data_IF_521809205929
#
_entry.id   IF_521809205929
#
_cell.length_a   1.000
_cell.length_b   1.000
_cell.length_c   1.000
_cell.angle_alpha   90.00
_cell.angle_beta   90.00
_cell.angle_gamma   90.00
#
_symmetry.space_group_name_H-M   'P 1'
#
loop_
_entity.id
_entity.type
_entity.pdbx_description
1 polymer ?
#
# COMPACT_ATOMS: atom_id res chain seq x y z
N UNK A 1 -11.52 5.46 -7.06
CA UNK A 1 -12.34 5.02 -7.91
C UNK A 1 -11.82 4.32 -9.03
N UNK A 2 -12.01 3.04 -8.98
CA UNK A 2 -11.97 2.14 -10.30
C UNK A 2 -12.94 1.63 -10.90
N UNK A 3 -12.76 0.89 -11.97
CA UNK A 3 -14.22 0.62 -12.87
C UNK A 3 -14.18 -0.67 -13.06
N UNK A 4 -13.93 -1.34 -12.11
CA UNK A 4 -13.94 -2.95 -11.95
C UNK A 4 -14.85 -3.49 -10.29
N UNK A 5 -15.88 -4.58 -11.05
CA UNK A 5 -16.41 -5.47 -9.45
C UNK A 5 -15.17 -5.08 -7.95
N UNK A 6 -15.87 -5.64 -6.72
CA UNK A 6 -15.43 -5.62 -5.69
C UNK A 6 -14.58 -7.13 -5.68
N UNK A 7 -14.51 -8.08 -6.59
CA UNK A 7 -14.35 -9.15 -6.46
C UNK A 7 -12.96 -9.37 -7.45
N UNK A 8 -12.69 -8.45 -8.50
CA UNK A 8 -11.65 -8.21 -9.02
C UNK A 8 -10.62 -7.60 -8.76
N UNK A 9 -11.05 -6.72 -7.80
CA UNK A 9 -9.99 -5.80 -7.37
C UNK A 9 -9.21 -6.54 -6.04
N UNK A 10 -10.21 -7.28 -5.20
CA UNK A 10 -9.62 -8.26 -3.99
C UNK A 10 -9.10 -9.10 -4.55
N UNK A 11 -9.03 -10.00 -5.62
CA UNK A 11 -8.08 -10.66 -5.83
C UNK A 11 -6.92 -10.02 -6.41
N UNK A 12 -7.37 -8.90 -6.86
CA UNK A 12 -5.55 -8.10 -7.61
C UNK A 12 -5.07 -8.10 -6.32
N UNK A 13 -5.57 -7.35 -5.30
CA UNK A 13 -5.22 -7.12 -3.49
C UNK A 13 -4.57 -8.15 -2.99
N UNK A 14 -4.91 -9.63 -3.05
CA UNK A 14 -4.35 -10.78 -2.62
C UNK A 14 -2.89 -10.99 -3.27
N UNK A 15 -3.44 -10.62 -4.88
CA UNK A 15 -2.02 -10.95 -5.43
C UNK A 15 -0.87 -9.71 -5.57
N UNK A 16 -0.55 -9.59 -4.17
CA UNK A 16 0.09 -8.74 -3.67
C UNK A 16 1.90 -8.80 -4.36
N UNK A 17 2.12 -10.18 -4.79
CA UNK A 17 3.53 -10.47 -5.53
C UNK A 17 3.51 -9.87 -6.87
N UNK A 18 2.44 -9.62 -7.56
CA UNK A 18 1.65 -9.23 -8.51
C UNK A 18 2.32 -7.27 -8.38
N UNK A 19 2.08 -6.58 -7.90
CA UNK A 19 2.19 -5.28 -7.55
C UNK A 19 4.33 -4.92 -8.15
N UNK A 20 4.72 -5.54 -7.67
CA UNK A 20 6.46 -5.75 -8.04
C UNK A 20 6.43 -4.71 -9.50
N UNK A 21 5.71 -5.50 -10.38
CA UNK A 21 5.71 -5.45 -11.79
C UNK A 21 5.62 -3.39 -11.98
N UNK A 22 4.68 -3.06 -11.19
CA UNK A 22 4.40 -1.66 -11.14
C UNK A 22 5.23 -0.60 -10.60
N UNK A 23 6.01 -0.89 -9.69
CA UNK A 23 6.69 0.42 -9.03
C UNK A 23 8.24 -0.16 -9.30
N UNK A 24 8.58 0.77 -9.70
CA UNK A 24 10.35 1.35 -9.59
C UNK A 24 11.34 1.01 -8.66
N UNK A 25 10.25 1.26 -7.78
CA UNK A 25 10.70 0.85 -6.29
C UNK A 25 10.97 -0.10 -5.50
N UNK A 26 9.66 -1.36 -5.81
CA UNK A 26 9.79 -2.45 -5.27
C UNK A 26 10.88 -3.15 -6.00
N UNK A 27 11.92 -3.47 -5.21
CA UNK A 27 12.62 -4.30 -5.71
C UNK A 27 12.37 -6.11 -5.55
N UNK A 28 11.45 -6.83 -4.95
CA UNK A 28 11.17 -8.15 -4.93
C UNK A 28 9.86 -7.86 -3.59
N UNK A 29 8.83 -8.46 -3.78
CA UNK A 29 8.55 -9.22 -2.96
C UNK A 29 8.17 -10.13 -2.73
N UNK A 30 8.74 -10.87 -1.47
CA UNK A 30 8.06 -12.30 -1.13
C UNK A 30 6.90 -12.78 -0.30
N UNK A 31 6.04 -13.99 -0.97
CA UNK A 31 5.08 -14.16 0.08
C UNK A 31 5.13 -15.70 0.63
N UNK A 32 5.04 -15.75 1.82
CA UNK A 32 5.30 -17.17 2.28
C UNK A 32 3.64 -17.12 3.30
N UNK A 33 2.75 -18.35 1.78
CA UNK A 33 1.15 -18.15 2.57
C UNK A 33 0.65 -18.25 1.48
N UNK A 34 -0.40 -18.25 1.12
CA UNK A 34 -1.54 -18.30 0.27
C UNK A 34 -2.24 -16.91 0.11
N UNK A 35 -2.09 -15.81 0.86
CA UNK A 35 -2.83 -14.68 0.85
C UNK A 35 -4.55 -14.51 1.91
N UNK A 36 -3.81 -15.77 3.01
CA UNK A 36 -5.00 -15.75 4.23
C UNK A 36 -4.51 -15.39 5.14
N UNK A 37 -5.07 -15.18 6.04
CA UNK A 37 -4.86 -15.44 7.75
C UNK A 37 -3.01 -16.42 8.10
N UNK A 38 -2.28 -15.61 8.72
CA UNK A 38 -1.01 -15.91 8.82
C UNK A 38 0.20 -16.14 7.39
N UNK A 39 -0.72 -15.67 6.44
CA UNK A 39 0.14 -15.41 5.30
C UNK A 39 1.21 -13.93 5.33
N UNK A 40 3.05 -14.03 5.34
CA UNK A 40 3.63 -13.19 5.40
C UNK A 40 4.13 -12.94 4.50
N UNK A 41 4.63 -11.25 3.84
CA UNK A 41 5.07 -10.43 2.79
C UNK A 41 5.87 -9.67 3.16
N UNK A 42 7.46 -10.22 2.40
CA UNK A 42 8.17 -9.25 2.49
C UNK A 42 8.44 -8.62 1.34
N UNK A 43 8.43 -7.04 1.75
CA UNK A 43 8.65 -6.05 0.58
C UNK A 43 9.41 -5.26 0.17
N UNK A 44 10.88 -5.72 -0.34
CA UNK A 44 11.88 -4.94 -0.51
C UNK A 44 12.05 -3.87 -1.26
N UNK A 45 12.05 -2.61 -0.94
CA UNK A 45 11.88 -1.73 -1.50
C UNK A 45 13.78 -0.91 -1.53
N UNK A 46 13.96 -0.91 -2.79
CA UNK A 46 15.45 0.01 -3.36
C UNK A 46 14.88 1.10 -3.98
N UNK A 47 14.93 2.14 -3.35
CA UNK A 47 14.91 3.32 -3.58
C UNK A 47 16.34 4.13 -3.50
N UNK A 48 17.11 5.07 -4.31
CA UNK A 48 18.28 5.70 -4.44
C UNK A 48 18.74 5.94 -2.65
N UNK A 49 20.36 5.44 -2.33
CA UNK A 49 20.46 5.11 -1.20
C UNK A 49 19.88 4.37 0.22
N UNK A 50 18.56 3.78 -0.13
CA UNK A 50 17.84 3.25 1.03
C UNK A 50 17.26 2.09 0.54
N UNK A 51 17.48 1.04 1.00
CA UNK A 51 17.07 -0.23 0.99
C UNK A 51 16.52 -0.72 2.31
N UNK A 52 14.86 -1.10 2.25
CA UNK A 52 14.14 -0.96 3.64
C UNK A 52 13.39 -2.93 2.96
N UNK A 53 13.23 -3.31 4.24
CA UNK A 53 11.96 -4.62 3.60
C UNK A 53 11.21 -4.60 4.90
N UNK A 54 9.71 -3.98 4.18
CA UNK A 54 9.08 -4.25 4.91
C UNK A 54 8.01 -5.53 5.42
N UNK A 55 7.89 -6.12 6.54
CA UNK A 55 7.77 -7.13 6.81
C UNK A 55 6.15 -7.21 7.22
N UNK A 56 4.81 -8.01 6.61
CA UNK A 56 3.36 -8.10 6.82
C UNK A 56 3.23 -8.92 7.29
N UNK A 57 2.31 -9.41 7.85
CA UNK A 57 1.62 -10.50 8.25
C UNK A 57 -0.01 -10.16 7.91
N UNK A 58 -0.96 -10.82 7.03
CA UNK A 58 -2.14 -10.93 7.30
C UNK A 58 -2.89 -11.47 8.11
N UNK A 59 -3.63 -10.88 9.18
CA UNK A 59 -4.64 -11.11 10.17
C UNK A 59 -5.99 -11.44 9.98
N UNK A 60 -6.60 -11.15 8.92
CA UNK A 60 -7.67 -11.20 8.76
C UNK A 60 -8.57 -10.94 7.14
N UNK A 61 -9.12 -11.89 6.55
CA UNK A 61 -9.18 -11.38 5.29
C UNK A 61 -11.46 -11.56 5.43
N UNK A 62 -12.01 -10.83 4.82
CA UNK A 62 -13.08 -10.70 4.59
C UNK A 62 -13.45 -10.73 3.39
N UNK A 63 -13.58 -12.21 2.35
CA UNK A 63 -14.04 -11.46 1.21
C UNK A 63 -15.34 -11.02 0.60
N UNK A 64 -15.44 -9.68 -0.43
CA UNK A 64 -14.43 -9.43 -1.09
C UNK A 64 -13.93 -8.28 -0.35
N UNK A 65 -14.44 -7.67 0.79
CA UNK A 65 -14.20 -6.20 0.86
C UNK A 65 -13.44 -5.86 1.77
N UNK A 66 -12.65 -7.21 2.85
CA UNK A 66 -11.51 -6.46 3.31
C UNK A 66 -9.85 -7.69 3.13
N UNK A 67 -8.46 -6.73 3.62
CA UNK A 67 -7.91 -7.85 3.89
C UNK A 67 -6.89 -6.99 5.30
N UNK A 68 -6.88 -7.60 6.29
CA UNK A 68 -6.68 -7.24 7.17
C UNK A 68 -5.13 -7.43 7.15
N UNK A 69 -4.08 -6.36 7.75
CA UNK A 69 -2.62 -7.23 8.07
C UNK A 69 -1.82 -6.26 9.12
N UNK A 70 -0.68 -6.55 9.92
CA UNK A 70 -0.08 -5.81 10.58
C UNK A 70 1.98 -5.76 10.07
N UNK A 71 2.20 -4.85 10.41
CA UNK A 71 3.97 -5.18 9.88
C UNK A 71 4.06 -5.71 11.19
N UNK A 72 5.33 -6.72 11.26
CA UNK A 72 5.93 -7.70 12.19
C UNK A 72 7.35 -6.91 12.38
N UNK A 73 7.89 -6.13 11.44
CA UNK A 73 9.10 -5.77 11.60
C UNK A 73 9.18 -4.02 11.92
N UNK A 74 10.41 -3.64 12.58
CA UNK A 74 10.85 -2.37 12.75
C UNK A 74 10.23 -1.16 13.14
N UNK A 75 8.27 -1.17 13.17
CA UNK A 75 8.00 -0.49 13.33
C UNK A 75 6.45 -1.24 14.04
N UNK A 76 5.51 -0.77 15.01
CA UNK A 76 4.30 -0.94 15.00
C UNK A 76 3.33 -0.22 14.16
N UNK A 77 2.95 -0.92 13.42
CA UNK A 77 1.77 -0.66 12.39
C UNK A 77 0.91 -1.81 11.49
N UNK A 78 -0.12 -1.68 11.72
CA UNK A 78 -1.79 -2.04 11.19
C UNK A 78 -2.75 -1.51 10.78
N UNK A 79 -3.57 -2.22 10.16
CA UNK A 79 -4.35 -1.95 8.74
C UNK A 79 -4.62 -2.67 8.14
N UNK A 80 -5.62 -2.31 6.78
CA UNK A 80 -6.50 -2.77 6.14
C UNK A 80 -6.40 -2.39 4.89
N UNK A 81 -6.73 -3.68 3.89
CA UNK A 81 -7.28 -2.79 2.77
C UNK A 81 -9.09 -2.95 2.87
N UNK A 82 -9.92 -1.99 2.25
CA UNK A 82 -11.02 -2.06 2.15
C UNK A 82 -11.28 -2.04 0.50
N UNK A 83 -12.33 -2.78 0.02
CA UNK A 83 -13.14 -2.46 -0.79
C UNK A 83 -14.46 -2.29 -1.00
N UNK A 84 -15.27 -1.33 -1.40
CA UNK A 84 -16.49 -1.52 -1.65
C UNK A 84 -16.90 -0.94 -2.94
N UNK A 85 -18.24 -1.63 -3.65
CA UNK A 85 -19.28 -1.21 -4.59
C UNK A 85 -19.32 0.46 -4.45
N UNK A 86 -19.17 1.23 -5.17
CA UNK A 86 -20.05 2.96 -5.31
C UNK A 86 -20.93 3.15 -6.50
N UNK A 87 -21.34 4.06 -6.67
CA UNK A 87 -22.04 4.74 -7.68
C UNK A 87 -21.30 5.02 -9.33
N UNK A 88 -21.44 3.71 -10.26
CA UNK A 88 -21.12 4.01 -10.92
C UNK A 88 -21.13 5.42 -12.08
N UNK A 89 -20.10 6.18 -12.49
CA UNK A 89 -20.37 6.98 -13.03
C UNK A 89 -21.41 6.73 -14.49
N UNK A 90 -22.11 7.67 -14.83
CA UNK A 90 -22.96 7.51 -16.30
C UNK A 90 -22.27 6.82 -17.29
N UNK A 91 -22.69 6.11 -17.99
CA UNK A 91 -21.80 4.77 -18.94
C UNK A 91 -20.60 3.96 -18.60
N UNK A 92 -21.00 3.47 -17.08
CA UNK A 92 -20.16 2.33 -16.80
C UNK A 92 -21.05 1.64 -15.63
N UNK A 93 -20.61 0.62 -15.66
CA UNK A 93 -21.38 -0.78 -15.49
C UNK A 93 -21.44 -0.86 -13.73
N UNK A 94 -19.88 -0.91 -13.42
CA UNK A 94 -20.09 -1.22 -11.95
C UNK A 94 -18.38 -0.28 -12.14
N UNK A 95 -18.17 0.54 -10.03
CA UNK A 95 -17.39 0.79 -9.77
C UNK A 95 -17.13 0.58 -8.31
N UNK A 96 -15.87 0.32 -8.07
CA UNK A 96 -15.52 0.19 -6.63
C UNK A 96 -14.67 1.39 -5.85
N UNK A 97 -14.37 1.49 -4.72
CA UNK A 97 -13.15 2.25 -4.18
C UNK A 97 -12.70 1.27 -3.33
N UNK A 98 -11.41 1.31 -3.40
CA UNK A 98 -10.28 0.59 -2.62
C UNK A 98 -9.63 2.19 -1.75
N UNK A 99 -9.87 1.22 -0.38
CA UNK A 99 -9.08 2.25 1.18
C UNK A 99 -8.17 1.21 1.60
N UNK A 100 -7.00 2.20 1.60
CA UNK A 100 -5.70 1.80 2.63
C UNK A 100 -6.00 2.45 3.94
N UNK A 101 -6.22 1.88 4.68
CA UNK A 101 -6.64 2.40 6.48
C UNK A 101 -4.77 1.81 6.87
N UNK A 102 -4.18 2.72 7.35
CA UNK A 102 -3.12 2.49 7.97
C UNK A 102 -3.44 3.08 9.75
N UNK A 103 -3.15 2.36 10.72
CA UNK A 103 -2.67 2.81 12.31
C UNK A 103 -0.99 2.30 12.62
N UNK A 104 -0.38 3.07 13.07
CA UNK A 104 1.03 3.37 13.42
C UNK A 104 1.20 4.14 14.71
N UNK A 105 2.15 3.43 15.66
CA UNK A 105 2.70 3.93 16.79
C UNK A 105 4.03 4.70 16.34
N UNK A 106 4.51 6.21 16.04
CA UNK A 106 5.62 6.95 15.82
C UNK A 106 6.58 6.59 17.07
N UNK A 107 6.31 6.33 18.11
CA UNK A 107 7.41 5.99 19.09
C UNK A 107 8.16 4.81 19.02
N UNK A 108 7.57 3.40 18.46
CA UNK A 108 7.66 2.15 18.16
C UNK A 108 8.88 1.74 16.86
N UNK A 109 8.98 2.90 16.56
CA UNK A 109 10.30 2.90 15.47
C UNK A 109 11.50 2.53 16.12
N UNK A 110 12.05 1.36 16.03
CA UNK A 110 13.33 0.90 16.48
C UNK A 110 14.46 2.36 15.66
N UNK A 111 15.93 2.27 16.07
CA UNK A 111 16.57 3.53 16.07
C UNK A 111 17.23 2.85 15.17
N UNK A 112 17.79 1.62 14.61
CA UNK A 112 18.42 0.86 13.77
C UNK A 112 17.49 0.49 12.39
N UNK A 113 16.31 1.08 12.27
CA UNK A 113 15.48 0.51 11.21
C UNK A 113 15.96 1.11 9.74
N UNK A 114 16.66 2.58 9.85
CA UNK A 114 17.09 2.86 8.96
C UNK A 114 18.27 3.40 8.51
N UNK A 115 19.21 2.88 7.84
CA UNK A 115 20.92 3.36 7.43
C UNK A 115 20.32 5.03 6.96
N UNK A 116 20.35 5.78 8.21
CA UNK A 116 20.29 7.33 7.81
C UNK A 116 21.98 7.64 7.48
N UNK A 117 21.85 8.88 7.09
CA UNK A 117 23.40 9.34 7.32
C UNK A 117 23.72 10.11 8.44
N UNK A 118 24.67 10.12 8.80
CA UNK A 118 25.23 11.04 9.88
C UNK A 118 24.82 12.32 9.82
N UNK A 119 23.99 13.16 10.08
CA UNK A 119 23.73 14.82 10.32
C UNK A 119 22.48 15.26 9.73
N UNK A 120 21.56 14.01 9.68
CA UNK A 120 20.02 13.99 9.16
C UNK A 120 19.04 13.40 10.00
N UNK A 121 17.97 14.14 10.86
CA UNK A 121 16.67 13.35 11.87
C UNK A 121 16.01 13.25 10.50
N UNK A 122 15.42 12.18 11.44
CA UNK A 122 14.62 11.08 10.53
C UNK A 122 13.14 12.08 10.27
N UNK A 123 12.55 13.31 11.42
CA UNK A 123 11.10 14.16 10.82
C UNK A 123 11.74 14.85 9.60
N UNK A 124 13.40 15.34 9.38
CA UNK A 124 13.21 15.94 8.36
C UNK A 124 13.49 15.55 7.09
N UNK A 125 13.77 14.27 7.26
CA UNK A 125 13.41 12.81 5.94
C UNK A 125 12.04 12.58 5.90
N UNK A 126 11.25 12.42 7.16
CA UNK A 126 9.96 12.39 6.63
C UNK A 126 9.09 13.36 5.44
N UNK A 127 9.47 14.24 6.31
CA UNK A 127 9.00 16.01 5.69
C UNK A 127 9.44 15.69 4.10
N UNK A 128 10.68 15.82 3.89
CA UNK A 128 11.00 15.73 2.26
C UNK A 128 10.50 15.02 1.75
N UNK A 129 10.04 13.39 2.11
CA UNK A 129 10.16 12.33 1.54
C UNK A 129 8.58 12.06 1.36
N UNK A 130 7.37 12.86 1.73
CA UNK A 130 5.94 12.27 1.37
C UNK A 130 5.63 13.32 0.52
N UNK A 131 6.05 14.02 -0.39
CA UNK A 131 5.31 14.30 -1.65
C UNK A 131 5.85 13.38 -2.29
N UNK A 132 7.31 12.93 -2.25
CA UNK A 132 7.77 11.91 -3.50
C UNK A 132 6.98 10.76 -3.74
N UNK A 133 6.85 10.70 -2.39
CA UNK A 133 6.02 8.92 -1.58
C UNK A 133 4.51 9.19 -2.29
N UNK A 134 3.86 10.22 -2.14
CA UNK A 134 2.72 10.97 -2.76
C UNK A 134 2.51 10.79 -4.55
N UNK A 135 3.43 11.59 -5.73
CA UNK A 135 3.73 11.42 -6.49
C UNK A 135 3.80 9.98 -7.22
N UNK A 136 5.05 9.03 -6.37
CA UNK A 136 5.04 8.07 -7.32
C UNK A 136 3.85 6.74 -6.95
N UNK A 137 3.24 6.84 -5.57
CA UNK A 137 1.65 6.28 -5.45
C UNK A 137 1.00 6.33 -6.42
N UNK A 138 1.11 7.86 -6.84
CA UNK A 138 -0.05 7.98 -7.87
C UNK A 138 -0.27 7.23 -9.36
N UNK A 139 1.31 7.40 -9.63
CA UNK A 139 1.30 6.61 -10.68
C UNK A 139 1.35 5.42 -10.68
N UNK A 140 1.75 4.88 -9.49
CA UNK A 140 1.96 3.18 -9.80
C UNK A 140 0.23 2.82 -9.77
N UNK A 141 -0.63 3.59 -8.88
CA UNK A 141 -2.51 3.47 -8.59
C UNK A 141 -2.52 3.92 -10.55
N UNK A 142 -2.47 4.84 -11.09
CA UNK A 142 -2.16 4.88 -12.39
C UNK A 142 -1.94 3.64 -13.35
N UNK A 143 -1.04 3.07 -13.07
CA UNK A 143 -0.59 2.17 -14.12
C UNK A 143 -1.35 1.01 -13.37
N UNK A 144 -1.79 0.55 -12.40
CA UNK A 144 -2.53 -0.28 -12.13
C UNK A 144 -3.94 -0.52 -12.53
N UNK A 145 -4.84 0.74 -12.06
CA UNK A 145 -5.91 0.78 -12.82
C UNK A 145 -5.88 0.99 -13.87
N UNK A 146 -5.13 1.24 -14.91
CA UNK A 146 -5.11 0.98 -16.59
C UNK A 146 -4.36 -0.46 -17.03
N UNK A 147 -4.41 -1.37 -16.42
CA UNK A 147 -4.22 -2.55 -16.43
C UNK A 147 -5.75 -3.21 -16.35
N UNK A 148 -6.24 -3.18 -15.17
CA UNK A 148 -7.69 -3.39 -14.82
C UNK A 148 -8.62 -2.94 -16.01
N UNK A 149 -8.53 -1.79 -15.97
CA UNK A 149 -9.67 -1.10 -16.52
C UNK A 149 -9.27 -1.11 -18.51
N UNK A 150 -8.02 -1.79 -19.03
CA UNK A 150 -7.61 -1.73 -19.97
C UNK A 150 -7.64 -0.12 -20.89
N UNK A 151 -7.69 0.53 -20.10
CA UNK A 151 -7.66 2.23 -20.26
C UNK A 151 -6.41 2.66 -19.64
N UNK A 152 -5.82 3.63 -19.87
CA UNK A 152 -5.69 5.15 -18.87
C UNK A 152 -6.12 6.25 -18.66
N UNK A 153 -6.40 6.14 -17.34
CA UNK A 153 -6.99 7.79 -16.71
C UNK A 153 -6.53 8.03 -15.66
N UNK A 154 -6.83 9.21 -15.26
CA UNK A 154 -5.74 10.18 -14.51
C UNK A 154 -7.30 9.35 -12.99
N UNK A 155 -6.51 9.12 -11.91
CA UNK A 155 -7.15 8.42 -10.66
C UNK A 155 -6.92 9.73 -9.81
N UNK A 156 -7.85 9.70 -8.84
CA UNK A 156 -7.99 10.68 -7.77
C UNK A 156 -7.73 9.86 -6.90
N UNK A 157 -6.09 10.10 -6.13
CA UNK A 157 -5.85 9.29 -4.78
C UNK A 157 -6.18 10.56 -3.57
N UNK A 158 -6.82 9.89 -3.03
CA UNK A 158 -7.25 10.84 -1.63
C UNK A 158 -5.81 9.86 -0.26
N UNK A 159 -4.87 10.84 0.17
CA UNK A 159 -4.31 10.50 0.96
C UNK A 159 -4.77 11.23 2.35
N UNK A 160 -5.10 10.43 3.00
CA UNK A 160 -5.83 10.68 4.62
C UNK A 160 -4.49 10.28 5.44
N UNK A 161 -4.15 11.57 6.38
CA UNK A 161 -3.50 11.10 7.65
C UNK A 161 -4.62 11.49 8.87
N UNK A 162 -5.11 10.28 9.90
CA UNK A 162 -5.33 10.77 11.11
C UNK A 162 -4.66 12.16 11.81
N UNK A 163 -5.58 12.73 12.55
CA UNK A 163 -4.68 13.78 13.22
C UNK A 163 -4.15 12.71 14.13
N UNK A 164 -2.42 13.32 14.23
CA UNK A 164 -1.41 13.03 14.98
C UNK A 164 -1.79 12.85 16.23
N UNK A 165 -1.84 11.71 17.05
CA UNK A 165 -2.31 11.86 18.33
C UNK A 165 -1.10 12.78 19.32
N UNK A 166 -1.87 13.81 19.82
CA UNK A 166 -1.22 14.49 20.68
C UNK A 166 -1.47 13.87 22.03
#
# INVERSE_FOLDING_TARGET
>A
MVYAPPEELYEFLLDFPGYARYSEYIDRVTQDGDGTPGTNYDLVFSWWKLTYTARSEVTGVDEPERIDWRIVKDIDAEGYWYVEEVSAPDGVDVASRVVLHIEFDPDSASSNAVDLPRLVSLDWVIEKVKPLIHKEATRIVERVVADIEGERRDVDLAIQTGPDSV
#
